data_IF_307289608605
#
_entry.id   IF_307289608605
#
_cell.length_a   1.000
_cell.length_b   1.000
_cell.length_c   1.000
_cell.angle_alpha   90.00
_cell.angle_beta   90.00
_cell.angle_gamma   90.00
#
_symmetry.space_group_name_H-M   'P 1'
#
loop_
_entity.id
_entity.type
_entity.pdbx_description
1 polymer ?
#
# COMPACT_ATOMS: atom_id res chain seq x y z
N UNK A 1 -55.39 6.56 4.13
CA UNK A 1 -54.52 5.30 4.27
C UNK A 1 -53.79 4.16 3.77
N UNK A 2 -53.25 4.04 2.71
CA UNK A 2 -52.34 3.00 2.18
C UNK A 2 -51.66 1.68 2.55
N UNK A 3 -51.91 0.09 2.93
CA UNK A 3 -51.69 -0.60 3.35
C UNK A 3 -50.57 -1.18 2.95
N UNK A 4 -48.75 -1.01 2.67
CA UNK A 4 -48.19 -1.78 2.12
C UNK A 4 -48.11 -3.25 2.76
N UNK A 5 -48.36 -4.17 1.63
CA UNK A 5 -48.35 -5.40 1.86
C UNK A 5 -47.15 -5.66 1.75
N UNK A 6 -46.07 -6.14 2.88
CA UNK A 6 -44.82 -6.56 2.67
C UNK A 6 -44.96 -8.18 3.02
N UNK A 7 -44.72 -8.91 1.23
CA UNK A 7 -44.27 -9.92 1.27
C UNK A 7 -43.20 -10.51 1.97
N UNK A 8 -43.26 -11.17 2.61
CA UNK A 8 -42.33 -11.82 3.56
C UNK A 8 -41.40 -13.17 3.27
N UNK A 9 -41.66 -13.70 1.90
CA UNK A 9 -40.57 -13.94 1.14
C UNK A 9 -39.65 -13.86 0.10
N UNK A 10 -39.79 -12.30 0.06
CA UNK A 10 -39.04 -11.50 -0.90
C UNK A 10 -37.65 -10.63 0.28
N UNK A 11 -36.88 -10.91 -0.35
CA UNK A 11 -35.58 -10.21 0.12
C UNK A 11 -35.72 -8.63 0.18
N UNK A 12 -35.36 -7.87 1.23
CA UNK A 12 -35.62 -6.43 1.04
C UNK A 12 -35.07 -5.87 -0.43
N UNK A 13 -35.73 -4.64 -0.58
CA UNK A 13 -35.05 -3.89 -1.90
C UNK A 13 -34.09 -3.06 -1.65
N UNK A 14 -32.95 -3.64 -2.28
CA UNK A 14 -31.85 -2.48 -1.67
C UNK A 14 -31.53 -1.73 -3.24
N UNK A 15 -32.22 -0.59 -2.90
CA UNK A 15 -31.60 1.07 -3.81
C UNK A 15 -30.48 1.87 -2.98
N UNK A 16 -29.41 0.83 -2.84
CA UNK A 16 -28.40 2.21 -2.23
C UNK A 16 -27.89 3.03 -3.40
N UNK A 17 -28.33 4.24 -2.41
CA UNK A 17 -28.54 5.23 -3.22
C UNK A 17 -26.78 5.69 -3.04
N UNK A 18 -25.61 6.05 -4.39
CA UNK A 18 -24.72 5.76 -4.79
C UNK A 18 -24.06 7.20 -4.06
N UNK A 19 -24.96 8.18 -3.69
CA UNK A 19 -24.50 9.12 -3.08
C UNK A 19 -24.25 9.20 -1.39
N UNK A 20 -24.78 8.46 -0.50
CA UNK A 20 -24.37 8.63 0.66
C UNK A 20 -23.35 7.90 1.34
N UNK A 21 -22.62 6.84 0.78
CA UNK A 21 -21.88 6.60 1.32
C UNK A 21 -20.54 6.94 1.53
N UNK A 22 -20.33 8.34 2.03
CA UNK A 22 -19.23 8.49 2.89
C UNK A 22 -18.74 7.48 3.47
N UNK A 23 -17.71 6.09 2.82
CA UNK A 23 -16.71 5.65 3.24
C UNK A 23 -15.74 6.13 4.32
N UNK A 24 -16.02 6.71 5.40
CA UNK A 24 -15.54 6.81 6.31
C UNK A 24 -14.71 5.38 6.81
N UNK A 25 -13.73 4.95 6.31
CA UNK A 25 -12.83 3.71 6.83
C UNK A 25 -12.70 3.67 7.79
N UNK A 26 -12.76 3.04 8.94
CA UNK A 26 -11.84 3.25 10.01
C UNK A 26 -10.34 3.11 9.82
N UNK A 27 -9.25 3.67 10.86
CA UNK A 27 -8.31 3.08 10.77
C UNK A 27 -8.05 2.05 10.77
N UNK A 28 -7.23 1.28 9.42
CA UNK A 28 -6.97 0.00 9.66
C UNK A 28 -5.53 -0.27 10.17
N UNK A 29 -5.62 -1.42 10.94
CA UNK A 29 -4.29 -1.76 11.72
C UNK A 29 -3.83 -2.57 10.61
N UNK A 30 -2.38 -2.70 9.92
CA UNK A 30 -1.83 -3.75 9.02
C UNK A 30 -0.41 -4.54 9.67
N UNK A 31 -0.82 -5.73 9.19
CA UNK A 31 -0.19 -6.49 9.83
C UNK A 31 0.75 -7.30 9.05
N UNK A 32 2.21 -7.29 8.64
CA UNK A 32 2.94 -8.29 7.63
C UNK A 32 3.08 -9.57 8.28
N UNK A 33 2.88 -10.21 6.85
CA UNK A 33 3.17 -11.52 7.52
C UNK A 33 4.02 -12.40 6.46
N UNK A 34 5.57 -12.89 6.61
CA UNK A 34 6.16 -13.04 5.30
C UNK A 34 6.01 -12.01 4.64
N UNK A 35 5.91 -12.28 2.91
CA UNK A 35 5.46 -11.19 2.05
C UNK A 35 4.36 -10.92 1.54
N UNK A 36 3.35 -11.14 2.32
CA UNK A 36 1.82 -10.35 2.36
C UNK A 36 1.59 -9.36 3.47
N UNK A 37 1.34 -8.64 3.35
CA UNK A 37 0.24 -7.54 4.32
C UNK A 37 -1.24 -7.77 4.55
N UNK A 38 -1.64 -8.06 5.62
CA UNK A 38 -3.09 -7.97 5.86
C UNK A 38 -3.48 -7.03 6.76
N UNK A 39 -4.66 -6.98 6.56
CA UNK A 39 -5.55 -6.32 8.02
C UNK A 39 -5.73 -6.90 9.13
N UNK A 40 -5.68 -6.52 10.02
CA UNK A 40 -5.37 -6.54 11.31
C UNK A 40 -6.78 -6.84 11.74
N UNK A 41 -8.00 -6.00 11.06
CA UNK A 41 -9.72 -6.17 11.50
C UNK A 41 -10.05 -7.17 10.75
N UNK A 42 -9.72 -8.10 9.81
CA UNK A 42 -9.94 -9.30 9.01
C UNK A 42 -10.38 -10.33 10.38
N UNK A 43 -11.12 -11.05 10.53
CA UNK A 43 -11.56 -12.01 11.73
C UNK A 43 -10.98 -13.37 11.08
N UNK A 44 -10.73 -13.51 9.86
CA UNK A 44 -10.35 -15.17 9.14
C UNK A 44 -8.97 -15.00 9.45
N UNK A 45 -8.13 -15.72 9.78
CA UNK A 45 -6.51 -15.86 9.79
C UNK A 45 -6.20 -16.59 8.42
N UNK A 46 -7.07 -16.81 7.21
CA UNK A 46 -6.50 -17.39 6.10
C UNK A 46 -7.33 -15.78 5.44
N UNK A 47 -7.26 -15.17 5.73
CA UNK A 47 -7.78 -13.83 4.88
C UNK A 47 -6.32 -13.66 3.71
N UNK A 48 -6.95 -13.13 2.49
CA UNK A 48 -6.18 -13.51 1.99
C UNK A 48 -5.44 -12.14 1.91
N UNK A 49 -4.02 -11.57 1.46
CA UNK A 49 -3.56 -10.23 1.72
C UNK A 49 -3.87 -9.21 0.89
N UNK A 50 -3.90 -8.05 1.29
CA UNK A 50 -4.29 -6.75 0.53
C UNK A 50 -2.78 -6.11 -0.34
N UNK A 51 -1.67 -6.55 0.49
CA UNK A 51 -0.52 -6.02 -0.60
C UNK A 51 0.49 -7.22 -0.25
N UNK A 52 1.34 -6.78 -1.03
CA UNK A 52 2.51 -8.41 -1.45
C UNK A 52 4.21 -7.48 -1.76
N UNK A 53 5.00 -8.34 -1.26
CA UNK A 53 6.44 -7.42 -1.11
C UNK A 53 6.91 -9.22 -2.02
N UNK A 54 7.52 -8.66 -3.25
CA UNK A 54 8.18 -9.48 -3.96
C UNK A 54 8.98 -10.56 -3.08
N UNK A 55 9.67 -10.15 -2.35
CA UNK A 55 11.04 -10.80 -1.38
C UNK A 55 10.04 -10.90 0.07
N UNK A 56 10.51 -12.30 0.41
CA UNK A 56 10.28 -12.35 2.41
C UNK A 56 11.23 -11.21 3.02
N UNK A 57 10.47 -10.27 4.35
CA UNK A 57 11.59 -9.47 4.51
C UNK A 57 12.53 -10.22 5.50
N UNK A 58 12.26 -11.62 6.10
CA UNK A 58 13.06 -12.17 7.08
C UNK A 58 14.71 -12.54 6.23
N UNK A 59 14.36 -12.36 4.85
CA UNK A 59 15.67 -12.63 3.62
C UNK A 59 16.40 -11.85 3.14
N UNK A 60 15.58 -10.62 3.38
CA UNK A 60 16.15 -9.33 3.04
C UNK A 60 17.50 -9.00 3.46
N UNK A 61 18.32 -8.40 2.38
CA UNK A 61 20.00 -8.05 2.68
C UNK A 61 20.48 -7.00 2.36
N UNK A 62 21.18 -6.35 2.42
CA UNK A 62 21.89 -5.24 2.08
C UNK A 62 22.37 -4.71 0.56
N UNK A 63 22.52 -6.38 -0.14
CA UNK A 63 22.52 -7.01 -1.29
C UNK A 63 21.34 -6.10 -2.55
N UNK A 64 20.00 -6.90 -1.79
CA UNK A 64 19.04 -6.56 -2.31
C UNK A 64 18.44 -4.83 -2.25
N UNK A 65 18.71 -4.54 -3.30
CA UNK A 65 18.61 -3.03 -3.88
C UNK A 65 17.15 -2.34 -4.22
N UNK A 66 16.43 -3.84 -4.79
CA UNK A 66 15.39 -3.01 -5.53
C UNK A 66 14.45 -4.41 -5.18
N UNK A 67 13.29 -4.15 -4.17
CA UNK A 67 12.01 -4.19 -3.73
C UNK A 67 10.85 -4.28 -4.11
N UNK A 68 9.69 -4.75 -4.82
CA UNK A 68 8.75 -4.34 -5.44
C UNK A 68 7.58 -4.37 -4.42
N UNK A 69 6.97 -3.69 -4.74
CA UNK A 69 5.69 -3.40 -3.44
C UNK A 69 4.33 -3.75 -4.63
N UNK A 70 3.36 -4.81 -4.60
CA UNK A 70 1.87 -4.59 -5.10
C UNK A 70 0.87 -5.20 -4.53
N UNK A 71 -0.33 -4.31 -5.47
CA UNK A 71 -1.52 -4.40 -4.06
C UNK A 71 -2.25 -5.23 -4.81
N UNK A 72 -2.93 -5.97 -4.47
CA UNK A 72 -3.21 -6.94 -4.47
C UNK A 72 -5.48 -6.76 -4.79
N UNK A 73 -5.18 -6.49 -5.57
CA UNK A 73 -6.74 -6.05 -6.10
C UNK A 73 -7.79 -7.38 -5.97
N UNK A 74 -8.76 -7.55 -5.63
CA UNK A 74 -9.52 -8.93 -5.67
C UNK A 74 -10.83 -8.18 -6.52
N UNK A 75 -11.37 -8.99 -7.21
CA UNK A 75 -12.75 -9.14 -8.05
C UNK A 75 -13.50 -10.44 -8.45
N UNK A 76 -14.86 -10.29 -8.11
CA UNK A 76 -15.87 -11.38 -8.49
C UNK A 76 -16.22 -11.47 -10.02
N UNK A 77 -15.41 -12.34 -10.34
CA UNK A 77 -16.22 -12.54 -12.00
C UNK A 77 -17.25 -13.79 -11.84
N UNK A 78 -18.45 -13.08 -12.33
CA UNK A 78 -19.72 -14.06 -12.68
C UNK A 78 -19.49 -14.88 -14.09
N UNK A 79 -19.26 -16.02 -14.20
CA UNK A 79 -19.16 -16.19 -15.81
C UNK A 79 -20.74 -16.36 -16.40
N UNK A 80 -20.80 -15.61 -17.64
CA UNK A 80 -22.52 -15.78 -18.19
C UNK A 80 -22.89 -17.28 -18.76
N UNK A 81 -22.37 -17.92 -18.95
CA UNK A 81 -22.80 -19.53 -19.87
C UNK A 81 -22.95 -20.16 -19.14
N UNK A 82 -23.10 -20.35 -17.76
CA UNK A 82 -23.37 -21.44 -17.02
C UNK A 82 -24.39 -21.12 -15.52
N UNK A 83 -25.72 -21.16 -15.85
CA UNK A 83 -26.68 -21.12 -14.65
C UNK A 83 -26.44 -21.78 -13.47
N UNK A 84 -25.54 -22.20 -13.44
CA UNK A 84 -25.26 -23.24 -11.50
C UNK A 84 -23.69 -23.17 -11.28
N UNK A 85 -22.84 -22.14 -12.04
CA UNK A 85 -21.48 -22.38 -11.66
C UNK A 85 -21.91 -20.87 -9.94
N UNK A 86 -20.96 -21.14 -9.09
CA UNK A 86 -20.79 -20.32 -8.24
C UNK A 86 -19.77 -19.23 -8.67
N UNK A 87 -19.85 -17.51 -7.70
CA UNK A 87 -18.99 -16.70 -8.46
C UNK A 87 -17.77 -17.27 -7.77
N UNK A 88 -16.51 -17.04 -8.70
CA UNK A 88 -15.41 -16.78 -8.45
C UNK A 88 -14.96 -15.52 -8.26
N UNK A 89 -13.86 -15.91 -6.93
CA UNK A 89 -13.06 -14.44 -6.21
C UNK A 89 -11.80 -14.41 -7.17
N UNK A 90 -11.44 -13.64 -8.06
CA UNK A 90 -9.99 -13.44 -8.91
C UNK A 90 -9.25 -12.26 -7.79
N UNK A 91 -8.08 -12.73 -7.65
CA UNK A 91 -7.01 -11.96 -7.60
C UNK A 91 -6.07 -11.26 -8.23
N UNK A 92 -6.01 -10.23 -8.76
CA UNK A 92 -4.71 -9.50 -8.95
C UNK A 92 -3.74 -8.55 -8.52
N UNK A 93 -2.66 -8.60 -9.21
CA UNK A 93 -1.52 -7.95 -8.30
C UNK A 93 -0.88 -6.93 -9.43
N UNK A 94 -1.05 -6.27 -8.35
CA UNK A 94 -0.62 -4.87 -9.40
C UNK A 94 0.35 -4.28 -8.67
N UNK A 95 1.47 -4.33 -9.37
CA UNK A 95 3.09 -3.53 -8.77
C UNK A 95 2.51 -1.89 -8.95
N UNK A 96 2.53 -1.29 -7.61
CA UNK A 96 2.92 0.15 -7.84
C UNK A 96 3.48 0.95 -7.11
N UNK A 97 5.28 0.19 -6.22
CA UNK A 97 5.77 0.77 -5.73
C UNK A 97 7.23 -0.25 -6.15
N UNK A 98 8.61 0.44 -5.96
CA UNK A 98 9.63 0.09 -6.04
C UNK A 98 10.52 0.61 -4.89
N UNK A 99 10.76 -0.01 -3.83
CA UNK A 99 11.96 0.23 -2.64
C UNK A 99 13.06 0.10 -3.00
N UNK A 100 13.75 1.36 -3.17
CA UNK A 100 15.12 0.75 -4.05
C UNK A 100 16.30 1.78 -3.00
N UNK A 101 17.33 1.26 -3.51
CA UNK A 101 19.01 1.26 -2.56
C UNK A 101 19.40 1.70 -3.54
N UNK A 102 19.87 2.84 -3.81
CA UNK A 102 21.25 3.09 -4.49
C UNK A 102 22.14 2.98 -4.64
N UNK A 103 23.31 2.09 -5.80
CA UNK A 103 24.59 1.78 -5.44
C UNK A 103 25.83 3.30 -4.52
N UNK A 104 26.34 2.28 -3.49
CA UNK A 104 26.90 2.96 -2.82
C UNK A 104 28.05 4.02 -2.78
N UNK A 105 28.20 3.98 -4.27
CA UNK A 105 29.21 4.46 -5.10
C UNK A 105 28.81 6.57 -5.40
N UNK A 106 27.33 5.79 -5.62
CA UNK A 106 26.42 7.52 -5.90
C UNK A 106 26.51 8.29 -4.68
N UNK A 107 26.99 9.48 -4.37
CA UNK A 107 26.41 10.05 -3.23
C UNK A 107 25.06 10.57 -3.20
N UNK A 108 24.25 10.18 -3.17
CA UNK A 108 23.10 10.09 -3.42
C UNK A 108 22.54 10.68 -1.94
N UNK A 109 21.73 12.01 -1.93
CA UNK A 109 21.47 13.11 -0.86
C UNK A 109 20.34 11.57 -0.12
N UNK A 110 19.48 10.72 -0.45
CA UNK A 110 19.14 9.46 0.32
C UNK A 110 19.06 7.99 0.15
N UNK A 111 19.62 8.01 1.23
CA UNK A 111 19.97 6.30 1.04
C UNK A 111 18.55 4.66 0.46
N UNK A 112 17.66 5.29 0.61
CA UNK A 112 16.67 4.38 0.33
C UNK A 112 15.48 5.53 -0.62
N UNK A 113 15.40 5.17 -1.49
CA UNK A 113 13.82 5.70 -2.03
C UNK A 113 12.50 4.74 -2.83
N UNK A 114 11.64 5.25 -2.13
CA UNK A 114 10.26 4.48 -2.67
C UNK A 114 9.96 5.25 -3.98
N UNK A 115 9.57 4.81 -4.99
CA UNK A 115 9.73 4.90 -6.27
C UNK A 115 8.23 4.66 -6.53
N UNK A 116 6.88 5.20 -7.19
CA UNK A 116 5.93 4.78 -7.71
C UNK A 116 6.03 4.59 -8.99
N UNK A 117 5.39 2.80 -9.55
CA UNK A 117 5.64 2.68 -11.10
C UNK A 117 4.39 3.49 -11.99
N UNK A 118 3.90 4.51 -11.34
CA UNK A 118 2.80 5.12 -12.07
C UNK A 118 2.91 6.64 -11.56
N UNK A 119 2.27 7.38 -12.54
CA UNK A 119 2.79 8.77 -12.54
C UNK A 119 1.44 9.57 -11.69
N UNK A 120 0.31 8.58 -11.21
CA UNK A 120 -0.86 8.98 -10.61
C UNK A 120 -0.72 9.46 -8.89
N UNK A 121 0.20 8.82 -8.68
CA UNK A 121 0.07 8.93 -6.81
C UNK A 121 1.54 10.22 -6.53
N UNK A 122 1.55 9.96 -4.93
CA UNK A 122 2.29 11.08 -4.27
C UNK A 122 3.78 11.23 -4.40
N UNK A 123 4.35 10.72 -6.17
CA UNK A 123 5.65 10.96 -6.35
C UNK A 123 6.48 10.17 -5.69
N UNK A 124 7.70 10.58 -6.14
CA UNK A 124 9.25 9.35 -5.45
C UNK A 124 9.32 10.00 -3.93
N UNK A 125 9.76 8.83 -2.81
CA UNK A 125 9.78 9.59 -1.64
C UNK A 125 11.26 9.11 -1.52
N UNK A 126 11.90 10.12 -0.15
CA UNK A 126 13.35 9.49 -0.34
C UNK A 126 13.48 9.20 1.34
N UNK A 127 13.80 8.47 2.28
CA UNK A 127 14.00 7.97 3.60
C UNK A 127 15.80 7.94 3.86
N UNK A 128 15.95 8.80 4.64
CA UNK A 128 16.74 9.16 5.35
C UNK A 128 16.28 8.69 6.80
N UNK A 129 17.55 7.25 7.34
CA UNK A 129 17.18 6.49 8.55
C UNK A 129 18.63 7.85 9.56
N UNK A 130 17.97 7.94 10.79
CA UNK A 130 18.65 9.13 12.07
C UNK A 130 20.40 8.31 12.03
N UNK A 131 20.49 6.94 11.76
CA UNK A 131 21.62 6.10 12.43
C UNK A 131 21.00 4.63 11.50
N UNK A 132 22.11 4.11 11.48
CA UNK A 132 22.00 2.48 10.14
C UNK A 132 21.89 2.06 11.28
N UNK A 133 20.66 1.19 10.80
CA UNK A 133 20.26 -0.02 11.44
C UNK A 133 19.07 0.37 12.64
N UNK A 134 18.56 1.81 12.62
CA UNK A 134 17.84 2.03 13.83
C UNK A 134 16.67 2.08 12.67
N UNK A 135 15.45 1.89 13.27
CA UNK A 135 13.99 2.42 12.12
C UNK A 135 13.54 3.80 12.45
N UNK A 136 14.07 4.33 12.93
CA UNK A 136 13.85 6.02 13.36
C UNK A 136 14.51 6.81 11.60
N UNK A 137 13.80 7.28 11.45
CA UNK A 137 14.00 7.87 9.98
C UNK A 137 12.37 8.89 9.81
N UNK A 138 12.98 9.81 8.77
CA UNK A 138 12.15 10.83 7.94
C UNK A 138 11.92 10.82 6.65
N UNK A 139 10.79 10.66 5.80
CA UNK A 139 10.43 10.16 5.33
C UNK A 139 10.81 11.86 3.95
N UNK A 140 10.65 12.08 3.23
CA UNK A 140 10.28 13.40 2.07
C UNK A 140 10.56 12.91 0.96
N UNK A 141 8.76 14.25 0.69
CA UNK A 141 8.72 14.19 -1.28
C UNK A 141 9.91 14.42 -1.73
N UNK A 142 10.36 14.05 -2.87
CA UNK A 142 11.63 14.64 -3.24
C UNK A 142 11.25 14.55 -4.63
N UNK A 143 11.95 15.48 -4.49
CA UNK A 143 12.09 16.33 -6.42
C UNK A 143 13.46 16.56 -7.50
N UNK A 144 13.04 15.46 -8.80
CA UNK A 144 14.14 15.71 -9.61
C UNK A 144 14.61 17.19 -9.90
N UNK A 145 15.68 17.21 -9.48
CA UNK A 145 16.16 18.42 -10.03
C UNK A 145 17.33 18.24 -11.35
N UNK A 146 17.14 18.57 -12.52
CA UNK A 146 17.73 18.49 -13.85
C UNK A 146 19.72 19.18 -13.55
N UNK A 147 20.22 18.56 -13.47
CA UNK A 147 21.95 19.13 -13.31
C UNK A 147 21.69 19.17 -14.73
N UNK A 148 22.86 20.30 -15.13
CA UNK A 148 22.99 20.81 -16.38
C UNK A 148 24.44 19.04 -17.11
N UNK A 149 24.66 18.04 -16.02
CA UNK A 149 25.29 16.81 -16.53
C UNK A 149 24.47 15.92 -16.06
N UNK A 150 24.07 15.27 -17.43
CA UNK A 150 23.39 13.71 -16.86
C UNK A 150 23.15 13.06 -15.61
N UNK A 151 23.54 13.57 -14.22
CA UNK A 151 23.48 12.96 -13.34
C UNK A 151 22.29 13.96 -12.66
N UNK A 152 20.95 12.37 -12.52
CA UNK A 152 19.48 13.61 -11.76
C UNK A 152 20.02 12.89 -10.45
N UNK A 153 19.80 14.15 -9.59
CA UNK A 153 19.97 14.23 -8.22
C UNK A 153 18.36 14.55 -7.68
N UNK A 154 17.88 13.81 -6.50
CA UNK A 154 17.14 13.72 -5.49
C UNK A 154 17.22 15.19 -4.78
N UNK A 155 16.59 16.49 -4.59
CA UNK A 155 16.31 17.05 -3.51
C UNK A 155 15.24 17.10 -2.36
N UNK A 156 15.31 17.04 -1.60
CA UNK A 156 13.80 16.91 -0.02
C UNK A 156 13.30 18.38 -0.44
N UNK A 157 11.57 17.88 -1.28
CA UNK A 157 10.95 19.01 -1.31
C UNK A 157 9.84 19.16 0.13
N UNK A 158 9.08 18.41 0.88
CA UNK A 158 8.26 18.33 1.65
C UNK A 158 8.62 16.84 2.49
N UNK A 159 8.55 17.52 4.08
CA UNK A 159 8.61 16.11 4.87
C UNK A 159 7.38 15.92 4.73
N UNK A 160 7.24 14.46 4.57
CA UNK A 160 5.91 13.60 4.81
C UNK A 160 5.67 13.01 6.17
N UNK A 161 6.63 12.66 6.46
CA UNK A 161 6.35 11.67 8.09
C UNK A 161 7.77 11.71 8.52
N UNK A 162 7.97 11.69 9.89
CA UNK A 162 8.86 11.45 10.96
C UNK A 162 8.70 10.11 12.07
N UNK A 163 9.46 9.19 11.35
CA UNK A 163 9.12 7.88 12.58
C UNK A 163 9.92 7.95 14.09
N UNK A 164 9.33 8.12 14.89
CA UNK A 164 10.43 8.50 16.32
C UNK A 164 10.16 7.15 16.92
N UNK A 165 11.08 6.81 17.66
CA UNK A 165 11.07 6.01 18.62
C UNK A 165 9.96 6.70 19.95
N UNK A 166 9.13 5.45 20.63
CA UNK A 166 8.10 5.87 21.42
C UNK A 166 7.94 4.66 22.24
N UNK A 167 9.34 4.52 23.52
CA UNK A 167 9.36 3.31 24.10
C UNK A 167 9.63 1.67 23.61
N UNK A 168 8.52 1.26 23.28
CA UNK A 168 8.67 -0.19 22.26
C UNK A 168 7.90 0.18 21.16
N UNK A 169 7.34 1.43 21.13
CA UNK A 169 6.40 1.55 19.65
C UNK A 169 7.32 2.93 18.98
N UNK A 170 6.48 2.86 17.75
CA UNK A 170 7.30 3.57 16.73
C UNK A 170 6.34 5.05 16.59
N UNK A 171 6.20 6.22 16.47
CA UNK A 171 5.30 7.23 16.32
C UNK A 171 5.29 7.65 15.18
N UNK A 172 4.32 7.44 14.16
CA UNK A 172 4.62 8.68 12.86
C UNK A 172 3.86 9.90 13.23
N UNK A 173 4.63 10.96 12.82
CA UNK A 173 4.39 12.40 13.03
C UNK A 173 4.12 12.83 11.68
N UNK A 174 3.36 13.47 10.89
CA UNK A 174 3.12 14.60 10.20
C UNK A 174 3.98 15.66 10.08
#
# INVERSE_FOLDING_TARGET
>A
MAQVDTNPDLPPDYSVDAGTVSENLPPDTLRLAGRFVHSANTRNVDAPGIFEINHQIDFLRETDRLVEFSRIDYSIKKRSDESNRLPEIVSNSRHIFNLERPPAILQETFPYFIKPTSRSGLGSIGLKFLKIGKSECKAWLVGRRKASDRTEYYEARELLFDVRRNNQVFDWLD
#
